data_IF_447313770417
#
_entry.id   IF_447313770417
#
_cell.length_a   1.000
_cell.length_b   1.000
_cell.length_c   1.000
_cell.angle_alpha   90.00
_cell.angle_beta   90.00
_cell.angle_gamma   90.00
#
_symmetry.space_group_name_H-M   'P 1'
#
loop_
_entity.id
_entity.type
_entity.pdbx_description
1 polymer ?
#
# COMPACT_ATOMS: atom_id res chain seq x y z
N UNK A 1 -0.99 15.30 -9.79
CA UNK A 1 -2.10 13.98 -8.85
C UNK A 1 -1.83 13.94 -7.02
N UNK A 2 -2.79 14.14 -6.10
CA UNK A 2 -2.63 14.01 -4.96
C UNK A 2 -3.39 12.76 -5.05
N UNK A 3 -3.04 12.36 -3.83
CA UNK A 3 -3.49 10.40 -3.38
C UNK A 3 -3.80 10.64 -1.91
N UNK A 4 -4.66 10.09 -1.35
CA UNK A 4 -4.95 10.04 0.10
C UNK A 4 -5.45 11.18 0.46
N UNK A 5 -5.23 12.33 -0.24
CA UNK A 5 -5.28 13.85 0.33
C UNK A 5 -6.32 14.39 1.70
N UNK A 6 -8.00 13.52 1.27
CA UNK A 6 -8.77 13.41 2.08
C UNK A 6 -8.38 12.62 3.17
N UNK A 7 -7.41 11.97 4.17
CA UNK A 7 -6.56 11.01 4.72
C UNK A 7 -7.56 9.42 4.54
N UNK A 8 -8.53 9.24 3.62
CA UNK A 8 -9.59 8.07 3.61
C UNK A 8 -9.15 7.03 3.79
N UNK A 9 -7.67 6.85 3.60
CA UNK A 9 -6.95 5.78 3.02
C UNK A 9 -6.17 5.07 4.04
N UNK A 10 -5.44 6.13 5.03
CA UNK A 10 -4.74 6.46 6.36
C UNK A 10 -4.30 7.52 6.47
N UNK A 11 -4.69 7.44 8.06
CA UNK A 11 -4.19 8.95 8.56
C UNK A 11 -2.71 8.88 8.89
N UNK A 12 -2.13 8.19 9.15
CA UNK A 12 -0.64 8.26 9.21
C UNK A 12 -0.36 8.81 8.43
N UNK A 13 1.18 9.39 8.92
CA UNK A 13 1.96 10.02 8.49
C UNK A 13 3.02 8.62 7.24
N UNK A 14 2.87 9.54 5.88
CA UNK A 14 4.16 8.49 4.81
C UNK A 14 5.36 8.31 5.40
N UNK A 15 5.63 7.01 5.52
CA UNK A 15 7.37 7.08 5.44
C UNK A 15 8.34 6.18 4.68
N UNK A 16 7.54 5.74 3.74
CA UNK A 16 8.31 5.76 2.39
C UNK A 16 7.82 5.41 1.02
N UNK A 17 8.12 5.88 -0.16
CA UNK A 17 7.56 5.94 -1.41
C UNK A 17 8.61 4.86 -2.46
N UNK A 18 8.15 4.28 -3.24
CA UNK A 18 9.17 3.96 -4.24
C UNK A 18 8.31 3.41 -5.60
N UNK A 19 8.61 3.50 -6.19
CA UNK A 19 8.29 2.85 -7.68
C UNK A 19 8.34 1.54 -8.19
N UNK A 20 7.28 0.59 -8.81
CA UNK A 20 7.59 -0.69 -8.54
C UNK A 20 8.42 -0.60 -9.97
N UNK A 21 9.55 -1.11 -9.75
CA UNK A 21 10.49 -1.88 -11.22
C UNK A 21 9.43 -2.09 -11.81
N UNK A 22 9.89 -1.80 -13.51
CA UNK A 22 9.34 -1.83 -14.37
C UNK A 22 8.12 -1.73 -14.69
N UNK A 23 7.42 -1.21 -13.88
CA UNK A 23 5.97 -0.67 -13.77
C UNK A 23 6.13 1.01 -14.24
N UNK A 24 5.43 1.50 -15.50
CA UNK A 24 5.27 2.90 -15.40
C UNK A 24 3.91 4.07 -14.13
N UNK A 25 3.22 2.90 -14.01
CA UNK A 25 2.24 3.52 -13.53
C UNK A 25 2.20 3.16 -12.12
N UNK A 26 2.41 2.45 -11.51
CA UNK A 26 2.52 1.25 -10.08
C UNK A 26 3.34 1.89 -9.22
N UNK A 27 2.94 2.88 -7.81
CA UNK A 27 4.29 2.58 -6.85
C UNK A 27 3.36 2.42 -5.20
N UNK A 28 4.13 2.26 -4.20
CA UNK A 28 4.02 2.00 -3.07
C UNK A 28 4.19 3.15 -2.08
N UNK A 29 2.96 2.89 -1.50
CA UNK A 29 3.10 3.96 -0.45
C UNK A 29 3.17 3.42 1.40
N UNK A 30 4.32 3.23 1.96
CA UNK A 30 4.11 3.31 3.39
C UNK A 30 4.28 4.28 4.61
N UNK A 31 3.12 3.55 5.82
CA UNK A 31 3.15 4.19 6.87
C UNK A 31 3.46 3.80 8.05
N UNK A 32 2.94 5.02 9.19
CA UNK A 32 3.62 4.56 9.87
C UNK A 32 2.38 3.71 10.81
N UNK A 33 0.81 3.32 10.13
CA UNK A 33 -0.16 2.17 11.07
C UNK A 33 0.71 1.03 10.32
N UNK A 34 1.86 0.62 10.22
CA UNK A 34 2.38 -0.44 9.60
C UNK A 34 1.90 -1.28 8.51
N UNK A 35 1.00 -0.40 7.77
CA UNK A 35 0.35 -0.35 6.48
C UNK A 35 1.50 -0.05 5.31
N UNK A 36 1.29 -0.80 4.12
CA UNK A 36 1.47 -0.33 2.77
C UNK A 36 0.84 -0.25 1.87
N UNK A 37 0.85 0.32 0.83
CA UNK A 37 -0.47 0.96 -0.20
C UNK A 37 0.00 0.51 -1.90
N UNK A 38 -0.92 -0.44 -2.46
CA UNK A 38 -0.53 -0.13 -3.90
C UNK A 38 -1.13 0.94 -4.69
N UNK A 39 -0.68 1.90 -5.13
CA UNK A 39 -1.23 2.46 -5.83
C UNK A 39 -1.13 2.42 -7.43
N UNK A 40 -2.07 3.14 -8.19
CA UNK A 40 -2.05 3.18 -9.96
C UNK A 40 -2.01 4.88 -10.18
N UNK A 41 -1.17 5.37 -10.62
CA UNK A 41 -0.96 6.75 -10.95
C UNK A 41 -1.92 7.29 -11.91
N UNK A 42 -2.50 6.05 -13.04
CA UNK A 42 -3.52 6.38 -13.64
C UNK A 42 -5.04 6.33 -13.10
N UNK A 43 -5.13 5.44 -11.93
CA UNK A 43 -6.31 5.82 -11.31
C UNK A 43 -6.48 6.76 -10.17
N UNK A 44 -7.97 7.43 -9.70
CA UNK A 44 -7.96 7.93 -9.22
C UNK A 44 -8.51 7.58 -7.62
N UNK A 45 -8.15 8.25 -6.46
CA UNK A 45 -8.73 8.20 -5.49
C UNK A 45 -10.17 8.71 -5.28
N UNK A 46 -10.76 7.68 -4.81
CA UNK A 46 -12.41 7.99 -4.74
C UNK A 46 -12.72 8.72 -3.36
N UNK A 47 -13.49 9.12 -3.71
CA UNK A 47 -14.17 9.96 -2.32
C UNK A 47 -14.76 9.39 -1.30
N UNK A 48 -15.16 8.11 -0.81
CA UNK A 48 -14.86 7.46 0.86
C UNK A 48 -13.76 6.49 1.01
N UNK A 49 -13.98 6.49 2.33
CA UNK A 49 -13.22 5.19 2.77
C UNK A 49 -13.00 3.82 2.60
N UNK A 50 -12.29 3.11 1.35
CA UNK A 50 -11.67 2.06 0.64
C UNK A 50 -12.73 1.32 1.75
N UNK A 51 -13.49 -0.31 0.99
CA UNK A 51 -14.10 -0.92 1.51
C UNK A 51 -13.24 -2.19 1.05
N UNK A 52 -12.70 -2.70 1.93
CA UNK A 52 -11.48 -3.69 1.91
C UNK A 52 -12.27 -5.26 2.00
N UNK A 53 -11.75 -6.47 1.28
CA UNK A 53 -11.71 -7.45 1.46
C UNK A 53 -10.40 -7.89 1.23
N UNK A 54 -10.49 -9.62 1.97
CA UNK A 54 -9.08 -10.79 1.79
C UNK A 54 -8.73 -10.91 0.63
N UNK A 55 -7.85 -10.99 -0.16
CA UNK A 55 -7.24 -11.18 -0.90
C UNK A 55 -5.66 -12.60 -0.98
N UNK A 56 -5.12 -11.98 0.07
CA UNK A 56 -3.89 -13.35 0.46
C UNK A 56 -3.84 -13.19 1.70
N UNK A 57 -3.75 -14.49 2.35
CA UNK A 57 -3.06 -14.35 3.90
C UNK A 57 -1.43 -14.92 4.23
N UNK A 58 -0.73 -14.32 4.33
CA UNK A 58 0.71 -15.44 5.04
C UNK A 58 1.02 -15.44 6.04
N UNK A 59 2.18 -15.99 6.38
CA UNK A 59 2.89 -15.66 7.80
C UNK A 59 3.12 -14.35 8.05
N UNK A 60 3.08 -13.51 9.11
CA UNK A 60 3.32 -12.25 9.11
C UNK A 60 2.88 -11.12 8.23
N UNK A 61 2.03 -11.77 7.40
CA UNK A 61 1.27 -10.43 6.49
C UNK A 61 -0.22 -10.41 6.24
N UNK A 62 -1.14 -9.75 6.01
CA UNK A 62 -2.11 -9.87 5.01
C UNK A 62 -2.45 -8.86 4.01
N UNK A 63 -2.80 -9.19 3.03
CA UNK A 63 -2.99 -8.50 2.24
C UNK A 63 -5.03 -8.03 1.70
N UNK A 64 -5.19 -6.93 1.54
CA UNK A 64 -6.48 -6.83 1.20
C UNK A 64 -6.78 -5.97 -0.41
N UNK A 65 -7.64 -6.21 -0.84
CA UNK A 65 -7.92 -5.33 -2.21
C UNK A 65 -9.32 -4.68 -1.61
N UNK A 66 -9.78 -3.81 -2.74
CA UNK A 66 -11.03 -2.69 -2.35
C UNK A 66 -11.96 -3.65 -3.12
N UNK A 67 -13.70 -3.79 -2.40
CA UNK A 67 -14.96 -3.98 -2.70
C UNK A 67 -15.27 -3.13 -3.37
N UNK A 68 -14.98 -2.75 -4.90
CA UNK A 68 -15.81 -1.97 -5.67
C UNK A 68 -16.26 -2.52 -6.89
N UNK A 69 -17.45 -1.53 -7.65
CA UNK A 69 -17.58 -2.02 -8.84
C UNK A 69 -16.79 -1.15 -10.06
N UNK A 70 -15.66 -0.40 -9.82
CA UNK A 70 -14.77 0.20 -10.46
C UNK A 70 -13.74 0.29 -9.89
N UNK A 71 -12.41 0.20 -10.49
CA UNK A 71 -11.76 0.06 -10.46
C UNK A 71 -10.88 1.39 -10.33
N UNK A 72 -9.97 1.39 -8.78
CA UNK A 72 -9.91 3.25 -8.09
C UNK A 72 -9.06 2.55 -6.94
N UNK A 73 -8.02 3.35 -6.62
CA UNK A 73 -7.01 3.39 -5.77
C UNK A 73 -7.56 3.53 -4.04
N UNK A 74 -6.83 2.87 -3.79
CA UNK A 74 -5.64 2.14 -3.29
C UNK A 74 -6.11 0.69 -4.06
N UNK A 75 -4.81 0.32 -4.83
CA UNK A 75 -5.74 -1.35 -5.71
C UNK A 75 -5.20 -2.30 -4.26
N UNK A 76 -4.45 -2.38 -3.42
CA UNK A 76 -4.03 -3.32 -2.25
C UNK A 76 -4.00 -2.78 -0.95
N UNK A 77 -3.83 -3.37 -0.32
CA UNK A 77 -3.34 -2.57 1.08
C UNK A 77 -2.60 -3.51 1.59
N UNK A 78 -1.67 -3.55 2.23
CA UNK A 78 -0.67 -4.75 3.07
C UNK A 78 -0.55 -4.53 4.33
N UNK A 79 -0.92 -5.25 5.57
CA UNK A 79 -0.41 -5.41 6.61
C UNK A 79 0.39 -6.26 6.83
N UNK A 80 1.67 -5.74 7.57
CA UNK A 80 2.62 -6.31 8.30
C UNK A 80 2.33 -6.50 9.62
N UNK A 81 3.11 -7.34 9.72
CA UNK A 81 3.25 -8.36 11.15
C UNK A 81 2.03 -7.73 12.67
N UNK A 82 2.48 -6.96 13.27
CA UNK A 82 1.76 -6.41 14.51
C UNK A 82 0.94 -5.08 14.02
N UNK A 83 1.41 -4.42 13.09
CA UNK A 83 1.08 -3.36 12.70
C UNK A 83 2.10 -2.21 13.30
N UNK A 84 3.24 -2.55 13.08
CA UNK A 84 4.30 -2.01 13.81
C UNK A 84 4.86 -0.82 12.14
N UNK A 85 4.78 0.42 12.98
CA UNK A 85 5.44 1.67 11.79
C UNK A 85 6.45 0.92 11.00
N UNK A 86 6.21 1.16 9.50
CA UNK A 86 7.38 1.06 8.62
C UNK A 86 8.09 1.63 8.21
N UNK A 87 9.00 1.68 8.23
CA UNK A 87 10.61 2.10 8.27
C UNK A 87 10.93 2.68 6.82
N UNK A 88 11.15 1.73 6.49
CA UNK A 88 11.45 1.36 4.95
C UNK A 88 11.04 0.67 3.73
N UNK A 89 11.10 0.85 2.79
CA UNK A 89 10.71 -0.83 1.71
C UNK A 89 11.70 -0.53 0.67
N UNK A 90 12.06 -1.57 0.21
CA UNK A 90 13.21 -2.09 -1.01
C UNK A 90 13.26 -3.00 -2.03
N UNK A 91 12.65 -2.68 -2.94
CA UNK A 91 12.87 -3.82 -3.97
C UNK A 91 14.19 -4.95 -4.00
N UNK A 92 14.28 -6.12 -4.57
CA UNK A 92 15.31 -6.68 -4.58
C UNK A 92 16.09 -6.44 -6.49
N UNK A 93 17.04 -6.62 -6.99
CA UNK A 93 17.76 -6.07 -7.68
C UNK A 93 16.48 -6.21 -9.32
N UNK A 94 16.13 -7.08 -9.44
CA UNK A 94 15.34 -7.78 -10.41
C UNK A 94 13.88 -7.71 -10.13
N UNK A 95 13.34 -6.40 -8.96
CA UNK A 95 12.09 -6.22 -8.84
C UNK A 95 11.25 -7.07 -8.27
N UNK A 96 11.73 -8.68 -7.84
CA UNK A 96 10.71 -9.55 -7.86
C UNK A 96 10.59 -9.62 -6.48
N UNK A 97 10.87 -9.32 -5.54
CA UNK A 97 11.40 -9.04 -4.01
C UNK A 97 11.24 -8.12 -3.71
N UNK A 98 10.52 -7.61 -2.40
CA UNK A 98 10.42 -6.83 -1.53
C UNK A 98 10.64 -6.80 -0.22
N UNK A 99 11.69 -6.06 0.44
CA UNK A 99 11.78 -6.17 1.67
C UNK A 99 11.38 -5.32 2.34
N UNK A 100 11.01 -5.28 3.62
CA UNK A 100 10.33 -4.73 4.50
C UNK A 100 11.06 -4.38 5.96
N UNK A 101 11.59 -3.18 6.24
CA UNK A 101 11.24 -2.90 8.15
C UNK A 101 10.59 -2.43 8.61
N UNK A 102 9.91 -3.01 9.45
CA UNK A 102 9.12 -2.58 10.67
C UNK A 102 10.20 -1.93 12.08
N UNK A 103 9.08 -1.38 12.93
CA UNK A 103 9.61 -1.54 13.84
C UNK A 103 10.13 -2.41 15.49
N UNK A 104 9.25 -3.68 15.02
CA UNK A 104 8.90 -5.05 15.93
C UNK A 104 9.81 -5.65 15.08
#
# INVERSE_FOLDING_TARGET
KLFNEERLIDKTRVTCLCWVPGSRSLFLAAHASGQFYVYNEELPCGSAAPHYQHFKVGEGFTVNTCKTKSTRNPLFRWLLGSGAAINELAFGPNGSQLAVVSRD
#
